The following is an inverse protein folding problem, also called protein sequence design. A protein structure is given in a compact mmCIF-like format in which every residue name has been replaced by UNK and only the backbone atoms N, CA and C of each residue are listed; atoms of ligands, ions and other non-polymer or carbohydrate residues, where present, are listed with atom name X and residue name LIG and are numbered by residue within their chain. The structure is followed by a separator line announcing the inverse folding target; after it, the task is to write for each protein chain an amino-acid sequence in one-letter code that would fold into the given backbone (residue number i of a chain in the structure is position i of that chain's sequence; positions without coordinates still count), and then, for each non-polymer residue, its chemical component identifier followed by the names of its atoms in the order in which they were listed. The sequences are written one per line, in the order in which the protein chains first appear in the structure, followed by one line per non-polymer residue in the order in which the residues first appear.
data_IF_519931036777
#
_entry.id   IF_519931036777
#
_cell.length_a   1.000
_cell.length_b   1.000
_cell.length_c   1.000
_cell.angle_alpha   90.00
_cell.angle_beta   90.00
_cell.angle_gamma   90.00
#
_symmetry.space_group_name_H-M   'P 1'
#
loop_
_entity.id
_entity.type
_entity.pdbx_description
1 polymer ?
#
# COMPACT_ATOMS: atom_id res chain seq x y z
N UNK A 1 23.62 -26.15 16.69
CA UNK A 1 22.15 -26.10 15.61
C UNK A 1 22.07 -25.11 14.99
N UNK A 2 21.37 -24.68 13.63
CA UNK A 2 21.33 -24.12 12.62
C UNK A 2 19.69 -23.17 13.06
N UNK A 3 20.31 -21.77 13.80
CA UNK A 3 18.91 -21.26 14.66
C UNK A 3 17.89 -20.51 13.45
N UNK A 4 18.07 -20.59 12.57
CA UNK A 4 17.46 -20.33 11.19
C UNK A 4 16.40 -21.80 10.97
N UNK A 5 16.77 -23.25 11.04
CA UNK A 5 15.70 -23.85 10.68
C UNK A 5 14.08 -23.76 10.98
N UNK A 6 13.87 -22.57 11.28
CA UNK A 6 12.10 -22.45 11.14
C UNK A 6 12.34 -21.83 9.56
N UNK A 7 13.26 -20.45 9.18
CA UNK A 7 13.48 -20.14 7.75
C UNK A 7 13.47 -21.32 6.84
N UNK A 8 13.95 -22.68 7.35
CA UNK A 8 13.76 -23.81 6.38
C UNK A 8 12.92 -24.32 6.00
N UNK A 9 11.60 -24.10 6.75
CA UNK A 9 10.02 -24.17 5.79
C UNK A 9 10.02 -23.21 4.52
N UNK A 10 10.43 -22.20 4.01
CA UNK A 10 11.09 -21.58 3.02
C UNK A 10 12.23 -22.63 2.30
N UNK A 11 11.72 -23.75 1.71
CA UNK A 11 12.81 -24.56 0.57
C UNK A 11 12.75 -23.84 -0.34
N UNK A 12 11.84 -22.96 -1.12
CA UNK A 12 12.07 -22.40 -2.67
C UNK A 12 13.57 -21.74 -2.81
N UNK A 13 13.68 -21.39 -4.03
CA UNK A 13 14.23 -21.00 -4.45
C UNK A 13 13.98 -19.22 -4.79
N UNK A 14 13.76 -18.09 -5.28
CA UNK A 14 13.12 -17.20 -5.12
C UNK A 14 14.06 -16.19 -6.47
N UNK A 15 14.87 -16.49 -6.98
CA UNK A 15 15.90 -16.38 -8.12
C UNK A 15 14.55 -15.14 -9.21
N UNK A 16 13.54 -15.90 -9.44
CA UNK A 16 12.54 -15.17 -10.63
C UNK A 16 11.91 -14.05 -9.58
N UNK A 17 11.36 -14.24 -8.60
CA UNK A 17 11.06 -13.13 -7.48
C UNK A 17 11.85 -11.85 -7.54
N UNK A 18 13.24 -12.33 -7.26
CA UNK A 18 14.12 -11.23 -7.23
C UNK A 18 13.93 -10.41 -8.30
N UNK A 19 14.05 -10.95 -10.08
CA UNK A 19 13.94 -10.62 -10.81
C UNK A 19 12.73 -9.55 -11.15
N UNK A 20 11.58 -10.20 -10.97
CA UNK A 20 10.41 -9.78 -10.98
C UNK A 20 9.99 -8.66 -10.26
N UNK A 21 9.62 -8.66 -8.48
CA UNK A 21 9.15 -7.66 -7.66
C UNK A 21 10.02 -6.60 -8.06
N UNK A 22 11.14 -6.31 -8.01
CA UNK A 22 11.83 -5.15 -8.02
C UNK A 22 10.81 -4.10 -9.09
N UNK A 23 10.73 -5.21 -10.09
CA UNK A 23 10.12 -4.15 -11.80
C UNK A 23 8.83 -3.92 -11.76
N UNK A 24 7.75 -4.71 -10.96
CA UNK A 24 6.61 -4.71 -10.79
C UNK A 24 6.76 -3.63 -9.82
N UNK A 25 7.01 -3.33 -8.63
CA UNK A 25 7.22 -2.24 -8.02
C UNK A 25 7.95 -1.06 -8.33
N UNK A 26 8.54 -1.39 -9.23
CA UNK A 26 8.72 0.12 -9.86
C UNK A 26 7.73 0.69 -10.75
N UNK A 27 7.07 -0.55 -11.44
CA UNK A 27 6.13 0.17 -12.16
C UNK A 27 4.97 0.72 -11.45
N UNK A 28 4.76 -0.09 -10.21
CA UNK A 28 4.06 0.40 -9.49
C UNK A 28 4.16 1.88 -9.21
N UNK A 29 5.50 2.34 -8.41
CA UNK A 29 5.97 3.68 -8.04
C UNK A 29 5.63 4.81 -9.41
N UNK A 30 5.86 3.90 -10.66
CA UNK A 30 5.84 4.91 -11.67
C UNK A 30 4.32 5.05 -12.00
N UNK A 31 3.19 4.33 -11.92
CA UNK A 31 1.48 4.79 -11.95
C UNK A 31 1.55 5.81 -11.03
N UNK A 32 1.80 5.41 -9.44
CA UNK A 32 1.77 6.54 -8.08
C UNK A 32 1.80 7.98 -8.55
N UNK A 33 3.01 7.59 -9.19
CA UNK A 33 4.10 8.95 -9.31
C UNK A 33 3.35 10.19 -9.99
N UNK A 34 2.81 9.34 -11.48
CA UNK A 34 2.13 9.86 -12.80
C UNK A 34 0.99 10.30 -12.01
N UNK A 35 0.20 9.32 -11.70
CA UNK A 35 -1.41 9.50 -10.51
C UNK A 35 -0.75 11.04 -9.74
N UNK A 36 -0.21 10.86 -8.97
CA UNK A 36 0.01 12.26 -8.10
C UNK A 36 0.28 13.80 -8.87
N UNK A 37 0.86 12.93 -10.11
CA UNK A 37 1.82 14.99 -10.16
C UNK A 37 0.77 15.35 -11.36
N UNK A 38 -0.40 14.39 -11.90
CA UNK A 38 -1.46 15.42 -12.59
C UNK A 38 -2.35 15.87 -11.94
N UNK A 39 -2.13 15.84 -10.64
CA UNK A 39 -3.11 16.63 -9.45
C UNK A 39 -2.35 17.59 -8.58
N UNK A 40 -1.00 17.42 -8.79
CA UNK A 40 0.24 18.07 -7.35
C UNK A 40 -0.63 19.68 -7.22
N UNK A 41 -0.56 20.01 -8.52
CA UNK A 41 -0.40 21.95 -8.38
C UNK A 41 -1.98 21.93 -8.21
N UNK A 42 -2.93 21.65 -8.12
CA UNK A 42 -4.13 21.76 -7.87
C UNK A 42 -4.09 21.19 -6.34
N UNK A 43 -3.54 20.40 -5.71
CA UNK A 43 -3.53 19.58 -4.53
C UNK A 43 -2.87 20.77 -2.98
N UNK A 44 -1.24 20.36 -3.82
CA UNK A 44 -0.39 20.80 -2.56
C UNK A 44 0.56 21.77 -3.36
N UNK A 45 0.51 22.21 -5.02
CA UNK A 45 1.17 22.94 -5.04
C UNK A 45 0.78 24.35 -4.67
N UNK A 46 1.87 25.45 -4.87
CA UNK A 46 1.78 26.56 -4.23
C UNK A 46 0.48 27.58 -4.26
N UNK A 47 0.09 27.43 -5.00
CA UNK A 47 -1.72 27.60 -5.80
C UNK A 47 -2.52 26.59 -5.27
N UNK A 48 -2.46 25.24 -4.64
CA UNK A 48 -3.18 24.29 -4.24
C UNK A 48 -4.22 24.54 -2.92
N UNK A 49 -5.02 23.55 -3.04
CA UNK A 49 -6.27 23.48 -1.91
C UNK A 49 -5.28 23.59 -0.76
N UNK A 50 -3.71 22.99 -0.46
CA UNK A 50 -3.66 22.64 0.80
C UNK A 50 -2.20 23.03 0.38
N UNK A 51 -1.57 24.22 0.59
CA UNK A 51 -0.28 24.05 -0.26
C UNK A 51 1.10 23.55 1.01
N UNK A 52 2.15 22.62 0.13
CA UNK A 52 2.55 22.12 0.84
C UNK A 52 3.93 23.25 1.41
N UNK A 53 3.83 23.84 0.84
CA UNK A 53 5.11 25.43 1.29
C UNK A 53 4.42 25.95 2.77
N UNK A 54 3.07 26.19 3.16
CA UNK A 54 2.81 26.48 4.04
C UNK A 54 3.15 25.15 5.22
N UNK A 55 3.19 24.31 5.17
CA UNK A 55 3.84 23.17 6.13
C UNK A 55 5.04 23.03 6.50
N UNK A 56 5.98 23.35 5.24
CA UNK A 56 6.93 23.69 5.24
C UNK A 56 7.63 25.02 5.47
N UNK A 57 7.11 26.09 5.14
CA UNK A 57 7.60 27.34 6.20
C UNK A 57 7.31 27.34 7.41
N UNK A 58 6.00 26.65 8.17
CA UNK A 58 5.47 26.63 9.57
C UNK A 58 7.28 25.45 10.33
N UNK A 59 7.26 24.24 9.25
CA UNK A 59 8.35 24.09 10.12
C UNK A 59 9.73 24.64 10.16
N UNK A 60 10.54 25.02 9.26
CA UNK A 60 11.60 25.78 9.16
C UNK A 60 11.49 27.34 10.12
N UNK A 61 10.36 27.90 10.28
CA UNK A 61 9.82 28.87 11.72
C UNK A 61 10.13 28.34 12.83
N UNK A 62 9.69 27.19 13.16
CA UNK A 62 9.70 26.16 14.60
C UNK A 62 11.68 25.58 14.47
N UNK A 63 11.67 25.42 13.61
CA UNK A 63 13.37 24.90 14.03
C UNK A 63 13.99 25.85 14.05
N UNK A 64 14.42 27.09 13.90
CA UNK A 64 15.01 28.68 13.62
C UNK A 64 14.40 28.87 15.27
N UNK A 65 13.07 28.92 15.28
CA UNK A 65 12.98 29.12 17.07
C UNK A 65 13.37 28.35 18.15
N UNK A 66 13.60 27.11 18.12
CA UNK A 66 13.48 26.01 19.00
C UNK A 66 14.88 25.84 18.62
N UNK A 67 15.89 25.56 17.65
CA UNK A 67 17.44 25.78 17.12
C UNK A 67 17.78 24.50 17.35
N UNK A 68 16.58 23.33 16.97
CA UNK A 68 16.41 21.69 16.69
C UNK A 68 15.86 21.37 14.82
N UNK A 69 16.32 20.89 14.76
CA UNK A 69 15.67 19.85 13.69
C UNK A 69 15.16 19.07 13.44
N UNK A 70 13.73 19.40 12.92
CA UNK A 70 12.68 18.50 12.75
C UNK A 70 12.04 17.47 11.27
N UNK A 71 13.56 17.04 10.38
CA UNK A 71 13.76 16.28 9.67
C UNK A 71 13.49 15.06 9.89
N UNK A 72 13.13 14.51 11.11
CA UNK A 72 13.31 13.09 11.17
C UNK A 72 11.29 13.14 11.75
N UNK A 73 10.83 14.30 12.01
CA UNK A 73 9.39 14.20 12.33
C UNK A 73 8.70 14.64 10.74
N UNK A 74 9.00 15.62 9.69
CA UNK A 74 8.73 15.55 8.85
C UNK A 74 10.17 15.42 6.98
N UNK A 75 10.51 13.92 7.35
CA UNK A 75 11.50 13.43 6.08
C UNK A 75 11.34 13.64 4.43
N UNK A 76 11.85 13.98 4.04
CA UNK A 76 11.74 14.33 2.54
C UNK A 76 12.83 15.50 2.06
N UNK A 77 13.07 15.59 1.12
CA UNK A 77 13.74 16.09 0.17
C UNK A 77 13.28 18.00 -0.05
N UNK A 78 11.83 17.86 0.64
CA UNK A 78 11.64 19.34 0.45
C UNK A 78 11.72 20.12 1.59
N UNK A 79 11.85 19.56 2.65
CA UNK A 79 12.81 20.47 3.62
C UNK A 79 14.03 21.06 3.69
N UNK A 80 14.86 20.59 2.65
CA UNK A 80 16.45 21.05 2.01
C UNK A 80 15.95 22.17 0.72
N UNK A 81 15.01 22.25 0.48
CA UNK A 81 14.45 22.83 -0.99
C UNK A 81 12.84 22.61 -1.10
N UNK A 82 12.19 23.58 -1.47
CA UNK A 82 10.68 23.81 -2.13
C UNK A 82 10.22 24.89 -2.83
N UNK A 83 9.96 24.33 -3.96
CA UNK A 83 8.78 25.41 -5.04
C UNK A 83 8.55 24.28 -5.98
N UNK A 84 7.27 24.90 -6.41
CA UNK A 84 6.81 23.79 -7.57
C UNK A 84 7.76 22.98 -8.77
N UNK A 85 8.30 23.81 -9.65
CA UNK A 85 9.43 23.52 -10.60
C UNK A 85 10.34 22.17 -10.06
N UNK A 86 11.27 22.75 -8.13
CA UNK A 86 11.81 21.80 -7.78
C UNK A 86 10.86 20.40 -7.43
N UNK A 87 9.36 20.34 -7.35
CA UNK A 87 9.20 19.24 -6.89
C UNK A 87 8.57 18.32 -8.37
N UNK A 88 7.70 19.16 -9.22
CA UNK A 88 7.85 18.29 -10.86
C UNK A 88 9.78 17.92 -11.50
N UNK A 89 10.51 19.03 -11.01
CA UNK A 89 12.03 18.03 -11.40
C UNK A 89 12.14 16.84 -10.41
N UNK A 90 11.26 16.66 -9.14
CA UNK A 90 11.78 15.41 -8.39
C UNK A 90 10.68 14.32 -9.23
N UNK A 91 9.43 14.58 -9.42
CA UNK A 91 8.63 13.76 -10.03
C UNK A 91 9.19 12.99 -11.36
N UNK A 92 9.48 13.85 -12.24
CA UNK A 92 10.31 13.72 -13.16
C UNK A 92 11.22 12.57 -13.08
N UNK A 93 12.29 13.17 -11.97
CA UNK A 93 13.47 12.14 -11.74
C UNK A 93 13.01 11.12 -10.97
N UNK A 94 12.32 10.61 -10.56
CA UNK A 94 11.39 9.63 -10.06
C UNK A 94 10.75 8.86 -11.26
N UNK A 95 10.08 8.97 -11.67
CA UNK A 95 9.75 8.36 -13.24
C UNK A 95 11.04 7.75 -14.25
N UNK A 96 11.84 8.48 -13.71
CA UNK A 96 13.04 8.31 -15.06
C UNK A 96 13.73 6.97 -13.92
N UNK A 97 14.11 7.14 -12.94
CA UNK A 97 14.41 6.04 -12.14
C UNK A 97 13.35 4.64 -11.95
N UNK A 98 12.16 5.07 -12.19
CA UNK A 98 11.33 3.80 -12.46
C UNK A 98 11.55 2.81 -13.31
N UNK A 99 11.74 3.94 -14.78
CA UNK A 99 12.25 3.15 -16.10
C UNK A 99 13.54 2.39 -16.42
N UNK A 100 14.92 2.84 -15.28
CA UNK A 100 15.95 2.44 -15.19
C UNK A 100 15.76 1.41 -14.06
N UNK A 101 15.22 1.16 -12.90
CA UNK A 101 14.99 -0.40 -12.37
C UNK A 101 14.27 -1.07 -12.97
N UNK A 102 12.95 -0.59 -14.05
CA UNK A 102 12.52 -2.12 -15.15
C UNK A 102 13.52 -2.58 -15.67
N UNK A 103 14.51 -1.72 -16.27
CA UNK A 103 15.31 -1.89 -17.44
C UNK A 103 16.58 -3.01 -16.51
N UNK A 104 16.60 -2.76 -15.20
CA UNK A 104 17.22 -3.70 -14.69
C UNK A 104 19.11 -2.91 -13.91
N UNK A 105 18.92 -1.77 -14.22
CA UNK A 105 19.58 -0.43 -13.95
C UNK A 105 19.68 -0.20 -12.23
N UNK A 106 20.92 -0.47 -11.68
CA UNK A 106 21.13 0.07 -10.16
C UNK A 106 20.37 -0.77 -9.14
N UNK A 107 19.52 -1.77 -9.24
CA UNK A 107 18.00 -1.80 -8.56
C UNK A 107 17.89 -1.43 -7.20
N UNK A 108 18.90 -1.71 -6.10
CA UNK A 108 18.83 -1.65 -4.81
C UNK A 108 19.05 0.26 -4.51
N UNK A 109 19.95 0.69 -5.18
CA UNK A 109 20.37 1.82 -4.94
C UNK A 109 19.09 3.22 -4.90
N UNK A 110 18.73 2.77 -6.73
CA UNK A 110 17.35 3.27 -7.32
C UNK A 110 16.26 3.63 -6.66
N UNK A 111 15.93 2.17 -5.73
CA UNK A 111 14.49 1.47 -4.89
C UNK A 111 15.22 2.44 -3.96
N UNK A 112 15.76 2.59 -3.56
CA UNK A 112 16.01 3.54 -2.17
C UNK A 112 15.90 5.19 -2.41
N UNK A 113 16.30 5.47 -3.49
CA UNK A 113 15.85 6.68 -4.22
C UNK A 113 14.45 7.05 -4.15
N UNK A 114 13.67 5.80 -4.76
CA UNK A 114 12.34 5.80 -5.00
C UNK A 114 11.29 5.81 -4.06
N UNK A 115 11.91 5.37 -2.49
CA UNK A 115 11.31 5.15 -1.53
C UNK A 115 11.42 6.25 -0.92
N UNK A 116 12.58 7.48 -0.90
CA UNK A 116 12.52 8.27 0.13
C UNK A 116 11.97 9.19 -1.26
N UNK A 117 11.93 9.25 -2.62
CA UNK A 117 11.31 10.05 -3.05
C UNK A 117 9.74 10.28 -2.72
N UNK A 118 9.05 9.13 -2.48
CA UNK A 118 7.82 8.59 -2.54
C UNK A 118 7.79 9.08 -0.90
N UNK A 119 8.26 9.00 0.19
CA UNK A 119 8.19 9.11 1.25
C UNK A 119 8.26 11.00 1.73
N UNK A 120 9.28 11.38 0.37
CA UNK A 120 9.17 12.80 0.21
C UNK A 120 7.74 14.14 -0.15
N UNK A 121 6.88 13.26 -1.06
CA UNK A 121 5.64 13.62 -1.54
C UNK A 121 4.49 12.86 -0.29
N UNK A 122 4.34 12.04 0.67
CA UNK A 122 4.02 11.54 1.44
C UNK A 122 3.79 12.58 2.70
N UNK A 123 5.14 12.60 2.89
CA UNK A 123 5.29 13.71 4.04
C UNK A 123 4.40 15.34 3.73
N UNK A 124 4.47 15.68 2.71
CA UNK A 124 4.32 16.63 2.27
C UNK A 124 2.85 17.10 1.55
N UNK A 125 2.00 15.88 1.08
CA UNK A 125 0.84 15.39 0.42
C UNK A 125 0.17 15.53 1.68
N UNK A 126 -0.09 15.38 2.74
CA UNK A 126 -0.48 15.65 4.00
C UNK A 126 -2.00 15.10 3.87
N UNK A 127 -3.29 14.83 3.89
CA UNK A 127 -4.39 14.48 4.30
C UNK A 127 -4.42 13.71 2.35
N UNK A 128 -4.43 14.26 1.24
CA UNK A 128 -4.40 13.82 0.25
C UNK A 128 -3.54 12.33 0.30
N UNK A 129 -2.17 12.51 1.16
CA UNK A 129 -1.27 11.36 1.07
C UNK A 129 -1.30 10.04 2.12
N UNK A 130 -2.34 10.51 2.63
CA UNK A 130 -3.34 9.93 3.95
C UNK A 130 -3.08 8.86 4.36
N UNK A 131 -3.33 8.09 2.92
CA UNK A 131 -3.96 6.37 2.57
C UNK A 131 -3.26 5.49 2.83
N UNK A 132 -3.92 3.99 3.28
CA UNK A 132 -3.32 3.17 3.82
C UNK A 132 -2.33 1.89 2.98
N UNK A 133 -2.81 2.99 1.39
CA UNK A 133 -1.94 1.97 -0.19
C UNK A 133 -0.83 3.08 -0.29
N UNK A 134 -0.17 4.28 0.54
CA UNK A 134 0.80 4.96 0.21
C UNK A 134 1.65 4.56 1.48
N UNK A 135 1.12 4.07 2.76
CA UNK A 135 1.76 3.27 3.40
C UNK A 135 2.15 1.63 3.18
N UNK A 136 1.45 1.43 2.09
CA UNK A 136 1.95 0.52 1.88
C UNK A 136 2.74 -0.14 0.90
N UNK A 137 2.92 1.28 -0.02
CA UNK A 137 3.66 1.11 -1.29
C UNK A 137 4.94 1.62 -0.30
N UNK A 138 5.08 2.69 0.88
CA UNK A 138 6.23 2.82 1.36
C UNK A 138 6.96 1.46 2.12
N UNK A 139 6.01 1.20 2.96
CA UNK A 139 6.66 -0.37 3.42
C UNK A 139 7.12 -1.60 2.45
N UNK A 140 6.48 -1.41 1.14
CA UNK A 140 6.73 -2.45 -0.06
C UNK A 140 8.41 -2.21 -0.46
N UNK A 141 8.34 -0.71 -0.34
CA UNK A 141 9.72 0.04 -0.92
C UNK A 141 10.60 -0.36 -0.51
N UNK A 142 10.80 -0.37 1.17
CA UNK A 142 11.32 -0.34 2.17
C UNK A 142 11.85 -2.07 2.10
N UNK A 143 10.88 -3.09 2.10
CA UNK A 143 11.52 -4.37 2.01
C UNK A 143 12.20 -5.11 0.82
N UNK A 144 11.42 -4.08 -0.20
CA UNK A 144 12.54 -4.58 -1.69
C UNK A 144 13.65 -4.09 -1.35
N UNK A 145 14.42 -3.34 -0.92
CA UNK A 145 15.89 -2.88 -0.75
C UNK A 145 16.39 -4.18 -0.16
N UNK A 146 15.96 -5.21 0.25
CA UNK A 146 16.51 -6.45 0.93
C UNK A 146 16.27 -7.04 -0.27
N UNK A 147 15.53 -7.18 -0.96
CA UNK A 147 15.22 -7.87 -2.55
C UNK A 147 16.16 -7.91 -3.11
N UNK A 148 16.26 -6.29 -3.74
CA UNK A 148 17.00 -5.74 -4.85
C UNK A 148 18.44 -6.51 -4.85
N UNK A 149 19.09 -6.63 -6.01
CA UNK A 149 20.39 -6.67 -6.02
C UNK A 149 20.74 -5.56 -6.31
N UNK A 150 22.28 -5.38 -5.56
CA UNK A 150 22.51 -4.09 -5.26
C UNK A 150 24.14 -4.45 -5.85
N UNK A 151 23.88 -4.37 -7.88
CA UNK A 151 24.46 -4.18 -8.75
C UNK A 151 24.38 -3.43 -9.63
N UNK A 152 25.26 -2.87 -10.54
CA UNK A 152 24.83 -1.95 -11.66
C UNK A 152 24.02 -2.41 -12.46
N UNK A 153 24.25 -3.60 -12.92
CA UNK A 153 23.33 -4.21 -13.71
C UNK A 153 22.84 -5.60 -13.14
N UNK A 154 21.53 -5.74 -13.60
CA UNK A 154 20.54 -7.28 -12.56
C UNK A 154 19.89 -7.67 -14.11
N UNK A 155 19.93 -7.40 -15.05
CA UNK A 155 18.59 -7.72 -16.50
C UNK A 155 18.63 -9.89 -16.62
N UNK A 156 19.63 -9.85 -16.27
CA UNK A 156 19.81 -11.80 -16.70
C UNK A 156 21.17 -12.32 -15.24
N UNK A 157 21.56 -13.36 -15.14
CA UNK A 157 22.32 -13.50 -14.16
C UNK A 157 21.85 -13.51 -12.82
N UNK A 158 20.54 -13.82 -12.75
CA UNK A 158 20.10 -13.47 -11.19
C UNK A 158 20.27 -14.40 -10.51
N UNK A 159 20.84 -13.95 -8.99
CA UNK A 159 21.17 -14.72 -7.82
C UNK A 159 20.27 -15.18 -6.86
N UNK A 160 19.73 -16.25 -6.15
CA UNK A 160 19.45 -16.30 -5.09
C UNK A 160 19.27 -14.91 -4.04
N UNK A 161 17.90 -14.16 -3.93
CA UNK A 161 17.80 -13.00 -2.86
C UNK A 161 17.76 -13.77 -1.33
N UNK A 162 18.42 -12.31 -0.51
CA UNK A 162 18.04 -12.91 0.91
C UNK A 162 17.75 -13.71 1.62
N UNK A 163 17.67 -14.71 2.54
CA UNK A 163 16.63 -15.21 2.94
C UNK A 163 15.36 -14.10 3.99
N UNK A 164 15.87 -13.92 4.51
CA UNK A 164 15.44 -12.50 5.48
C UNK A 164 14.11 -12.15 4.38
N UNK A 165 14.79 -11.64 3.58
CA UNK A 165 14.31 -10.54 2.34
C UNK A 165 12.49 -11.07 2.02
N UNK A 166 12.53 -12.35 1.37
CA UNK A 166 11.03 -13.37 1.32
C UNK A 166 10.39 -13.39 2.23
N UNK A 167 10.65 -13.55 3.69
CA UNK A 167 9.94 -13.82 4.35
C UNK A 167 9.26 -12.83 5.38
N UNK A 168 10.17 -11.44 5.21
CA UNK A 168 9.47 -9.87 5.42
C UNK A 168 8.58 -9.86 4.26
N UNK A 169 8.95 -10.03 3.18
CA UNK A 169 7.49 -9.69 1.72
C UNK A 169 6.32 -10.77 2.18
N UNK A 170 6.18 -11.89 3.10
CA UNK A 170 5.59 -12.67 3.25
C UNK A 170 4.53 -12.26 4.61
N UNK A 171 5.80 -11.77 5.45
CA UNK A 171 5.05 -11.59 6.70
C UNK A 171 4.16 -9.98 6.09
N UNK A 172 4.88 -9.24 5.52
CA UNK A 172 3.97 -7.79 4.96
C UNK A 172 2.43 -8.59 4.56
N UNK A 173 2.43 -9.25 3.24
CA UNK A 173 1.50 -9.69 2.79
C UNK A 173 0.31 -10.77 3.37
N UNK A 174 1.05 -11.58 4.61
CA UNK A 174 0.43 -11.83 5.59
C UNK A 174 -0.45 -10.62 6.23
N UNK A 175 0.09 -9.86 7.12
CA UNK A 175 -0.30 -8.89 7.80
C UNK A 175 -1.52 -8.17 7.07
N UNK A 176 -1.39 -7.68 5.73
CA UNK A 176 -2.26 -6.80 5.12
C UNK A 176 -3.59 -7.72 5.18
N UNK A 177 -3.75 -8.97 4.52
CA UNK A 177 -4.48 -9.90 4.47
C UNK A 177 -5.39 -10.06 5.68
N UNK A 178 -4.09 -10.45 6.41
CA UNK A 178 -4.85 -10.71 7.94
C UNK A 178 -5.78 -10.05 8.70
N UNK A 179 -5.12 -8.88 8.57
CA UNK A 179 -5.25 -7.75 9.81
C UNK A 179 -7.15 -6.56 8.89
N UNK A 180 -6.50 -6.85 7.64
CA UNK A 180 -7.99 -6.50 6.89
C UNK A 180 -9.51 -7.29 7.09
N UNK A 181 -8.92 -8.59 7.19
CA UNK A 181 -10.49 -9.62 7.05
C UNK A 181 -10.35 -9.50 9.08
N UNK A 182 -9.63 -9.62 9.73
CA UNK A 182 -10.19 -9.22 11.09
C UNK A 182 -10.94 -7.89 12.05
N UNK A 183 -10.44 -6.96 11.21
CA UNK A 183 -10.66 -5.92 11.55
C UNK A 183 -12.49 -6.10 11.61
N UNK A 184 -12.39 -6.35 9.83
CA UNK A 184 -13.68 -6.21 9.72
C UNK A 184 -15.18 -7.12 11.06
N UNK A 185 -14.24 -8.25 11.65
CA UNK A 185 -14.50 -9.24 12.42
C UNK A 185 -14.70 -8.52 14.18
N UNK A 186 -13.78 -8.20 14.32
CA UNK A 186 -13.34 -7.75 15.53
C UNK A 186 -14.35 -6.31 15.98
N UNK A 187 -13.60 -5.12 14.81
CA UNK A 187 -14.86 -3.80 14.58
C UNK A 187 -16.35 -3.43 15.36
N UNK A 188 -16.96 -4.99 15.35
CA UNK A 188 -18.39 -4.61 15.74
C UNK A 188 -19.59 -3.93 15.13
N UNK A 189 -19.07 -3.98 13.87
CA UNK A 189 -19.78 -3.97 12.41
C UNK A 189 -20.84 -4.73 12.25
N UNK A 190 -22.09 -4.54 12.34
CA UNK A 190 -23.39 -5.35 12.02
C UNK A 190 -23.46 -5.94 10.61
N UNK A 191 -23.08 -5.11 9.30
CA UNK A 191 -23.44 -5.69 8.17
C UNK A 191 -22.11 -6.68 7.80
N UNK A 192 -20.94 -7.01 8.46
CA UNK A 192 -19.97 -7.39 8.72
C UNK A 192 -19.90 -8.78 9.25
N UNK A 193 -20.22 -8.79 10.67
CA UNK A 193 -20.63 -9.58 11.22
C UNK A 193 -21.97 -10.70 10.75
N UNK A 194 -22.77 -9.84 10.41
CA UNK A 194 -24.11 -10.68 9.99
C UNK A 194 -24.03 -11.30 8.03
N UNK A 195 -22.58 -11.12 7.68
CA UNK A 195 -22.47 -11.35 6.52
C UNK A 195 -22.94 -10.65 5.53
N UNK A 196 -23.58 -8.94 5.69
CA UNK A 196 -24.63 -8.40 4.62
C UNK A 196 -23.67 -7.44 3.82
N UNK A 197 -22.16 -7.02 4.77
CA UNK A 197 -21.60 -5.93 4.00
C UNK A 197 -21.30 -5.78 2.66
N UNK A 198 -21.55 -6.76 1.62
CA UNK A 198 -21.40 -7.19 0.51
C UNK A 198 -22.57 -6.61 -0.66
N UNK A 199 -23.86 -6.48 0.44
CA UNK A 199 -25.05 -5.89 -0.46
C UNK A 199 -25.25 -4.19 -0.54
N UNK A 200 -24.02 -3.49 0.21
CA UNK A 200 -24.26 -1.98 0.07
C UNK A 200 -22.62 -1.96 -0.55
N UNK A 201 -21.78 -2.57 -0.12
CA UNK A 201 -19.93 -2.27 -0.25
C UNK A 201 -19.99 -1.74 -2.29
N UNK A 202 -20.76 -2.68 -2.81
CA UNK A 202 -20.68 -2.46 -4.56
C UNK A 202 -21.47 -0.57 -4.77
N UNK A 203 -22.00 0.04 -4.27
CA UNK A 203 -22.75 0.85 -4.08
C UNK A 203 -21.96 2.10 -3.39
N UNK A 204 -21.64 1.64 -2.43
CA UNK A 204 -21.15 2.93 -1.02
C UNK A 204 -19.85 2.99 -1.14
N UNK A 205 -18.74 2.35 -1.58
CA UNK A 205 -17.25 2.11 -1.91
C UNK A 205 -17.10 3.12 -2.60
N UNK A 206 -15.84 4.12 -2.50
CA UNK A 206 -15.19 5.36 -2.57
C UNK A 206 -15.85 5.47 -3.81
N UNK A 207 -14.86 4.88 -5.11
CA UNK A 207 -15.27 5.50 -6.50
C UNK A 207 -15.83 3.86 -7.18
N UNK A 208 -16.56 3.86 -7.24
CA UNK A 208 -17.32 2.43 -8.34
C UNK A 208 -17.12 2.58 -9.51
N UNK A 209 -17.45 1.59 -10.25
CA UNK A 209 -17.25 1.38 -11.42
C UNK A 209 -18.73 1.30 -12.62
N UNK A 210 -18.82 0.49 -13.56
CA UNK A 210 -19.79 0.34 -13.93
C UNK A 210 -20.05 -1.20 -14.00
N UNK A 211 -19.10 -2.04 -13.45
CA UNK A 211 -19.45 -3.40 -12.80
C UNK A 211 -20.04 -3.56 -11.59
N UNK A 212 -19.72 -2.17 -10.77
CA UNK A 212 -20.10 -2.15 -9.68
C UNK A 212 -21.16 -2.12 -9.59
N UNK A 213 -22.25 -1.56 -10.10
CA UNK A 213 -23.47 -1.68 -10.48
C UNK A 213 -24.68 -2.46 -10.57
N UNK A 214 -23.66 -3.78 -11.73
CA UNK A 214 -23.95 -5.06 -12.09
C UNK A 214 -23.89 -6.29 -10.61
N UNK A 215 -23.12 -5.48 -10.21
CA UNK A 215 -22.59 -6.54 -9.48
C UNK A 215 -23.63 -6.48 -8.23
N UNK A 216 -23.65 -4.85 -7.77
CA UNK A 216 -24.78 -4.67 -6.39
C UNK A 216 -26.17 -5.24 -6.55
N UNK A 217 -27.07 -5.34 -8.21
CA UNK A 217 -27.93 -5.58 -8.24
C UNK A 217 -28.17 -7.36 -8.31
N UNK A 218 -27.23 -8.11 -8.13
CA UNK A 218 -27.04 -9.49 -7.66
C UNK A 218 -27.40 -9.93 -6.32
N UNK A 219 -28.39 -11.33 -6.12
CA UNK A 219 -29.34 -11.73 -5.18
C UNK A 219 -28.40 -11.29 -3.95
N UNK A 220 -29.26 -11.82 -3.10
CA UNK A 220 -28.51 -11.22 -1.57
C UNK A 220 -27.45 -12.71 -1.46
N UNK A 221 -27.90 -13.98 -1.90
CA UNK A 221 -27.27 -15.25 -2.05
C UNK A 221 -25.86 -14.95 -2.21
N UNK A 222 -25.66 -14.16 -3.52
CA UNK A 222 -23.95 -14.30 -3.96
C UNK A 222 -23.45 -13.42 -3.01
N UNK A 223 -23.83 -12.49 -2.34
CA UNK A 223 -23.47 -11.20 -1.43
C UNK A 223 -22.58 -11.99 -0.23
N UNK A 224 -24.09 -12.68 0.40
CA UNK A 224 -23.82 -13.54 1.89
C UNK A 224 -22.65 -14.52 1.40
N UNK A 225 -22.35 -15.46 0.11
CA UNK A 225 -21.25 -16.54 -0.30
C UNK A 225 -20.07 -15.51 -0.48
N UNK A 226 -20.46 -14.25 -1.00
CA UNK A 226 -19.58 -13.78 -1.35
C UNK A 226 -18.47 -13.25 -0.09
N UNK A 227 -19.02 -12.75 1.00
CA UNK A 227 -18.49 -12.59 2.16
C UNK A 227 -18.01 -13.69 2.90
N UNK A 228 -18.64 -14.69 3.19
CA UNK A 228 -17.85 -16.17 3.10
C UNK A 228 -16.40 -16.11 2.91
N UNK A 229 -16.32 -16.13 0.91
CA UNK A 229 -15.85 -16.66 0.31
C UNK A 229 -13.99 -15.11 0.69
N UNK A 230 -14.59 -14.23 0.66
CA UNK A 230 -13.69 -13.45 1.27
C UNK A 230 -12.92 -13.68 2.44
N UNK A 231 -13.99 -13.49 3.67
CA UNK A 231 -13.08 -14.05 4.92
C UNK A 231 -11.90 -15.62 5.13
N UNK A 232 -12.56 -16.35 3.75
CA UNK A 232 -11.57 -17.95 3.80
C UNK A 232 -10.17 -17.32 2.85
N UNK A 233 -10.54 -16.28 2.29
CA UNK A 233 -9.61 -15.60 1.92
C UNK A 233 -8.47 -14.59 2.46
N UNK A 234 -9.18 -13.86 3.52
CA UNK A 234 -8.53 -12.81 3.98
C UNK A 234 -8.27 -13.09 5.64
N UNK A 235 -9.15 -14.39 5.96
CA UNK A 235 -8.93 -14.73 7.39
C UNK A 235 -7.90 -16.07 7.33
N UNK A 236 -8.48 -17.16 6.41
CA UNK A 236 -7.94 -18.90 6.08
C UNK A 236 -6.47 -18.76 5.52
N UNK A 237 -6.57 -17.88 4.11
CA UNK A 237 -5.33 -18.08 3.29
C UNK A 237 -4.05 -17.78 3.57
N UNK A 238 -4.03 -16.36 4.59
CA UNK A 238 -3.29 -15.99 5.07
C UNK A 238 -2.25 -17.12 6.28
N UNK A 239 -2.31 -18.05 6.86
CA UNK A 239 -1.34 -18.95 7.13
C UNK A 239 -1.12 -20.16 6.31
N UNK A 240 -1.67 -20.22 5.37
CA UNK A 240 -1.59 -21.20 4.12
C UNK A 240 -0.19 -20.90 3.77
N UNK A 241 0.25 -19.08 3.58
CA UNK A 241 1.76 -18.87 3.34
C UNK A 241 2.93 -19.50 3.94
N UNK A 242 2.82 -20.27 5.39
CA UNK A 242 3.68 -20.92 5.99
C UNK A 242 3.51 -22.27 6.15
N UNK A 243 2.57 -23.10 5.40
CA UNK A 243 2.30 -24.40 5.22
C UNK A 243 2.51 -24.97 3.96
N UNK A 244 4.05 -24.57 3.40
CA UNK A 244 4.90 -24.93 2.37
C UNK A 244 4.51 -24.62 1.03
N UNK A 245 4.70 -25.27 -0.12
CA UNK A 245 4.68 -24.95 -1.46
C UNK A 245 3.54 -25.01 -2.05
N UNK A 246 2.46 -25.78 -1.21
CA UNK A 246 1.18 -25.57 -2.34
C UNK A 246 0.19 -24.84 -1.02
N UNK A 247 0.27 -24.61 0.18
CA UNK A 247 -0.17 -23.68 0.91
C UNK A 247 -0.17 -22.33 -0.02
N UNK A 248 1.38 -21.93 -0.13
CA UNK A 248 1.74 -20.81 -0.64
C UNK A 248 0.93 -20.63 -2.39
N UNK A 249 0.94 -22.00 -2.97
CA UNK A 249 -0.38 -21.41 -4.19
C UNK A 249 -1.05 -21.38 -4.26
N UNK A 250 -1.94 -22.10 -2.89
CA UNK A 250 -3.09 -21.67 -2.57
C UNK A 250 -3.71 -19.97 -2.44
N UNK A 251 -2.70 -19.66 -1.45
CA UNK A 251 -2.88 -18.65 -0.84
C UNK A 251 -2.37 -17.73 -2.06
N UNK A 252 -1.36 -17.63 -3.16
CA UNK A 252 -1.02 -16.52 -3.76
C UNK A 252 -2.58 -16.39 -5.21
N UNK A 253 -2.74 -18.02 -5.55
CA UNK A 253 -4.23 -18.15 -6.20
C UNK A 253 -5.23 -17.33 -5.36
N UNK A 254 -5.48 -17.60 -4.68
CA UNK A 254 -6.69 -16.87 -3.72
C UNK A 254 -6.53 -15.02 -3.26
N UNK A 255 -5.52 -14.51 -3.18
CA UNK A 255 -5.00 -13.07 -3.39
C UNK A 255 -5.19 -12.76 -4.38
N UNK A 256 -4.61 -12.95 -5.55
CA UNK A 256 -4.48 -12.72 -6.88
C UNK A 256 -6.66 -12.93 -7.03
N UNK A 257 -6.79 -13.62 -7.53
CA UNK A 257 -8.27 -13.84 -7.44
C UNK A 257 -9.16 -13.10 -7.06
N UNK A 258 -8.51 -12.40 -5.74
CA UNK A 258 -9.63 -11.56 -5.10
C UNK A 258 -9.66 -10.42 -5.69
N UNK A 259 -7.68 -9.91 -5.59
CA UNK A 259 -7.44 -8.78 -6.41
C UNK A 259 -7.71 -8.69 -7.17
N UNK A 260 -8.45 -9.58 -8.23
CA UNK A 260 -8.74 -9.32 -9.47
C UNK A 260 -10.81 -9.00 -9.62
N UNK A 261 -11.51 -9.58 -8.60
CA UNK A 261 -12.15 -9.32 -7.99
C UNK A 261 -12.45 -7.97 -7.59
N UNK A 262 -11.86 -7.69 -6.87
CA UNK A 262 -12.10 -6.02 -6.28
C UNK A 262 -11.57 -5.09 -7.68
N UNK A 263 -10.82 -5.52 -8.13
CA UNK A 263 -10.37 -4.48 -9.16
C UNK A 263 -11.84 -4.34 -10.52
N UNK A 264 -12.47 -5.41 -10.78
CA UNK A 264 -13.55 -5.67 -11.46
C UNK A 264 -14.16 -4.80 -11.51
N UNK A 265 -14.56 -5.06 -9.84
CA UNK A 265 -15.36 -4.41 -9.20
C UNK A 265 -15.59 -2.98 -8.82
N UNK A 266 -14.21 -2.17 -9.12
CA UNK A 266 -14.17 -0.85 -7.96
C UNK A 266 -12.77 -0.29 -8.60
N UNK A 267 -12.73 0.96 -8.34
CA UNK A 267 -11.49 1.34 -8.56
C UNK A 267 -10.51 2.08 -7.50
N UNK A 268 -9.89 1.15 -6.84
CA UNK A 268 -8.83 0.74 -6.20
C UNK A 268 -7.05 1.01 -6.38
N UNK A 269 -7.45 1.48 -7.23
CA UNK A 269 -6.27 2.95 -7.82
C UNK A 269 -4.86 1.88 -8.13
N UNK A 270 -3.58 1.67 -7.37
CA UNK A 270 -2.80 0.97 -7.74
C UNK A 270 -2.70 0.02 -6.27
N UNK A 271 -3.58 -0.08 -5.58
CA UNK A 271 -3.41 -1.07 -4.58
C UNK A 271 -3.05 -2.87 -5.28
N UNK A 272 -4.57 -3.01 -5.54
CA UNK A 272 -4.61 -4.47 -6.22
C UNK A 272 -3.42 -4.81 -7.20
N UNK A 273 -3.02 -4.01 -7.81
CA UNK A 273 -1.83 -4.30 -8.43
C UNK A 273 -0.93 -4.20 -7.14
N UNK A 274 -0.48 -3.68 -6.35
CA UNK A 274 0.89 -4.00 -5.48
C UNK A 274 0.23 -5.29 -4.54
N UNK A 275 -0.69 -5.43 -4.08
CA UNK A 275 -1.01 -6.56 -3.50
C UNK A 275 -1.23 -7.92 -4.30
N UNK A 276 -1.57 -7.67 -5.74
CA UNK A 276 -0.78 -8.92 -6.93
C UNK A 276 0.32 -9.24 -7.06
N UNK A 277 1.29 -8.06 -6.62
CA UNK A 277 2.81 -8.02 -6.92
C UNK A 277 3.03 -8.66 -5.86
N UNK A 278 2.72 -8.38 -4.46
CA UNK A 278 3.17 -9.46 -3.39
C UNK A 278 3.05 -10.62 -3.39
N UNK A 279 1.53 -11.26 -3.59
CA UNK A 279 1.06 -12.39 -3.95
C UNK A 279 1.74 -12.92 -4.69
N UNK A 280 2.39 -13.08 -5.92
CA UNK A 280 3.17 -13.17 -6.99
C UNK A 280 4.80 -13.41 -5.98
N UNK A 281 5.33 -13.20 -4.91
CA UNK A 281 6.20 -13.03 -4.11
C UNK A 281 6.20 -14.69 -3.34
N UNK A 282 4.99 -15.47 -2.98
CA UNK A 282 4.51 -16.69 -2.74
C UNK A 282 5.02 -17.77 -3.80
N UNK A 283 5.45 -17.57 -5.14
CA UNK A 283 5.51 -18.54 -6.09
C UNK A 283 6.96 -18.73 -6.20
N UNK A 284 7.71 -19.90 -5.50
CA UNK A 284 8.92 -20.15 -5.89
C UNK A 284 8.97 -20.06 -7.00
N UNK A 285 10.38 -20.33 -7.64
CA UNK A 285 11.28 -20.36 -9.25
C UNK A 285 10.29 -22.04 -9.76
N UNK A 286 10.09 -22.82 -9.39
CA UNK A 286 9.34 -24.26 -9.84
C UNK A 286 8.13 -23.96 -10.18
N UNK A 287 7.69 -22.74 -9.98
CA UNK A 287 6.22 -22.33 -10.39
C UNK A 287 6.07 -21.89 -11.68
N UNK A 288 7.72 -21.14 -12.17
CA UNK A 288 8.00 -20.62 -13.16
C UNK A 288 8.28 -21.48 -14.12
N UNK A 289 7.68 -21.27 -15.67
CA UNK A 289 7.99 -22.02 -16.50
C UNK A 289 9.76 -22.18 -17.07
N UNK A 290 9.89 -23.33 -17.73
CA UNK A 290 11.55 -23.73 -17.88
C UNK A 290 11.78 -22.56 -18.91
N UNK A 291 11.63 -22.00 -19.77
CA UNK A 291 11.59 -21.06 -20.99
C UNK A 291 12.12 -19.98 -19.81
N UNK A 292 11.57 -19.40 -18.73
CA UNK A 292 11.43 -17.74 -17.89
C UNK A 292 13.11 -18.50 -17.42
N UNK A 293 13.50 -19.25 -17.09
CA UNK A 293 14.64 -19.93 -15.44
C UNK A 293 15.53 -19.67 -16.65
N UNK A 294 15.32 -20.50 -18.18
CA UNK A 294 16.64 -20.28 -19.05
C UNK A 294 16.76 -19.07 -19.38
N UNK A 295 15.88 -18.21 -19.10
CA UNK A 295 16.28 -16.46 -20.23
C UNK A 295 16.86 -15.78 -19.18
N UNK A 296 16.60 -16.11 -18.19
CA UNK A 296 17.00 -15.47 -16.55
C UNK A 296 18.46 -15.95 -16.54
N UNK A 297 18.71 -16.94 -17.00
CA UNK A 297 20.21 -17.28 -16.24
C UNK A 297 20.34 -17.83 -15.33
N UNK A 298 18.91 -18.36 -14.59
CA UNK A 298 19.02 -19.23 -13.38
C UNK A 298 19.49 -20.41 -13.60
N UNK A 299 20.51 -20.55 -12.50
CA UNK A 299 21.26 -22.22 -12.26
C UNK A 299 20.85 -22.38 -10.94
N UNK A 300 19.71 -23.44 -11.33
CA UNK A 300 18.97 -24.32 -10.43
C UNK A 300 19.94 -25.33 -9.56
N UNK A 301 21.01 -25.37 -9.95
CA UNK A 301 22.56 -26.15 -9.33
C UNK A 301 22.95 -25.16 -8.74
N UNK A 302 23.23 -23.92 -8.67
CA UNK A 302 24.12 -22.68 -7.38
C UNK A 302 23.78 -23.43 -6.57
N UNK A 303 24.94 -23.29 -5.53
CA UNK A 303 24.58 -23.24 -3.93
C UNK A 303 24.02 -22.30 -3.58
N UNK A 304 23.15 -22.72 -2.78
CA UNK A 304 22.14 -21.40 -1.78
C UNK A 304 23.28 -21.15 -0.80
N UNK A 305 22.93 -19.32 -1.14
CA UNK A 305 24.06 -18.87 -0.28
C UNK A 305 24.10 -18.76 1.31
N UNK A 306 25.37 -19.51 2.29
CA UNK A 306 24.79 -19.95 3.55
C UNK A 306 24.42 -18.78 4.31
N UNK A 307 23.96 -18.93 5.24
CA UNK A 307 23.56 -18.06 5.72
C UNK A 307 24.43 -17.31 6.89
N UNK A 308 25.73 -17.75 6.56
CA UNK A 308 26.86 -16.87 6.99
C UNK A 308 27.50 -16.04 6.20
N UNK A 309 27.10 -16.06 5.10
CA UNK A 309 27.48 -14.97 4.45
C UNK A 309 27.21 -13.92 4.37
N UNK A 310 28.07 -12.80 4.66
CA UNK A 310 27.72 -11.41 4.72
C UNK A 310 26.42 -10.68 4.11
N UNK A 311 26.65 -11.28 2.55
CA UNK A 311 25.22 -10.38 1.95
C UNK A 311 23.74 -10.98 2.63
N UNK A 312 24.23 -11.96 3.19
CA UNK A 312 22.81 -12.43 3.88
C UNK A 312 22.22 -11.20 5.17
N UNK A 313 23.22 -10.74 5.67
CA UNK A 313 23.11 -10.20 7.14
C UNK A 313 22.35 -9.03 6.75
N UNK A 314 22.71 -7.90 5.96
CA UNK A 314 21.58 -6.59 6.05
C UNK A 314 19.64 -7.06 6.37
N UNK A 315 19.65 -8.19 5.69
CA UNK A 315 18.06 -8.57 5.37
C UNK A 315 17.91 -9.54 6.87
N UNK A 316 18.89 -10.65 7.34
CA UNK A 316 18.50 -11.15 8.71
C UNK A 316 18.44 -10.38 9.71
N UNK A 317 19.48 -9.60 10.03
CA UNK A 317 19.05 -8.42 11.26
C UNK A 317 17.71 -7.50 10.89
N UNK A 318 17.67 -7.66 9.38
CA UNK A 318 16.05 -6.47 9.73
C UNK A 318 15.33 -7.08 9.82
N UNK A 319 15.47 -9.06 9.69
CA UNK A 319 13.83 -9.34 10.86
C UNK A 319 13.68 -9.20 11.51
N UNK A 320 14.11 -9.22 12.70
CA UNK A 320 13.77 -8.77 14.30
C UNK A 320 13.15 -7.58 14.32
N UNK A 321 13.66 -6.16 13.97
CA UNK A 321 13.09 -5.25 14.19
C UNK A 321 11.99 -4.91 13.61
N UNK A 322 12.23 -5.01 12.25
CA UNK A 322 10.95 -5.05 11.27
C UNK A 322 9.97 -5.40 12.13
N UNK A 323 9.94 -6.78 12.49
CA UNK A 323 8.41 -7.61 13.01
C UNK A 323 8.60 -6.82 14.40
N UNK A 324 9.16 -6.74 15.34
CA UNK A 324 8.84 -5.91 16.78
C UNK A 324 8.38 -4.68 16.11
N UNK A 325 8.80 -3.83 15.73
CA UNK A 325 7.72 -2.47 15.03
C UNK A 325 6.71 -2.74 14.94
N UNK A 326 6.21 -3.74 13.17
CA UNK A 326 5.19 -3.98 12.63
C UNK A 326 4.20 -4.47 13.26
N UNK A 327 4.48 -5.51 14.60
CA UNK A 327 3.51 -5.76 15.88
C UNK A 327 3.09 -4.69 16.82
N UNK A 328 4.27 -4.03 17.08
CA UNK A 328 3.87 -2.91 17.64
C UNK A 328 3.07 -1.72 17.29
N UNK A 329 2.83 -1.50 15.93
CA UNK A 329 2.08 -0.98 14.97
C UNK A 329 0.34 -1.51 15.15
N UNK A 330 0.81 -3.04 15.27
CA UNK A 330 -0.50 -3.29 14.86
C UNK A 330 -1.00 -3.73 16.69
N UNK A 331 -0.36 -3.72 17.48
CA UNK A 331 -1.05 -4.00 19.12
C UNK A 331 -1.90 -2.23 19.03
N UNK A 332 -0.67 -0.95 18.79
CA UNK A 332 -1.97 0.61 18.52
C UNK A 332 -3.25 0.28 17.98
N UNK A 333 -2.92 -0.28 16.87
CA UNK A 333 -4.04 -0.40 15.51
C UNK A 333 -5.27 -1.06 16.07
N UNK A 334 -4.79 -2.30 16.58
CA UNK A 334 -6.06 -2.93 16.81
C UNK A 334 -6.56 -2.75 18.21
N UNK A 335 -6.22 -2.07 19.15
CA UNK A 335 -6.61 -1.10 20.59
C UNK A 335 -7.34 -0.15 20.03
N UNK A 336 -7.04 0.51 18.95
CA UNK A 336 -8.21 1.87 18.58
C UNK A 336 -9.28 0.94 17.37
N UNK A 337 -9.17 0.10 17.28
CA UNK A 337 -10.00 -0.52 16.43
C UNK A 337 -11.30 -2.16 16.77
N UNK A 338 -10.87 -2.52 17.30
CA UNK A 338 -11.09 -3.82 17.77
C UNK A 338 -11.96 -3.84 19.37
N UNK A 339 -13.17 -3.48 19.64
CA UNK A 339 -13.94 -3.45 20.57
C UNK A 339 -13.71 -4.30 21.79
N UNK A 340 -13.11 -4.00 22.79
CA UNK A 340 -12.72 -4.28 23.82
C UNK A 340 -11.12 -5.02 23.59
N UNK A 341 -10.62 -4.53 23.18
CA UNK A 341 -8.93 -5.14 22.91
C UNK A 341 -7.92 -4.32 23.33
N UNK A 342 -7.32 -4.80 24.74
CA UNK A 342 -6.60 -4.29 25.35
C UNK A 342 -4.90 -4.16 24.97
N UNK A 343 -4.26 -3.01 24.71
CA UNK A 343 -3.20 -3.45 24.12
C UNK A 343 -2.20 -4.57 24.73
N UNK A 344 -1.42 -5.12 24.36
CA UNK A 344 -0.60 -6.18 24.94
C UNK A 344 0.85 -5.40 25.74
N UNK A 345 1.30 -4.49 24.73
CA UNK A 345 2.22 -3.08 25.52
C UNK A 345 2.12 -2.23 25.95
N UNK A 346 2.57 -1.74 27.25
CA UNK A 346 2.47 -0.54 28.08
C UNK A 346 2.61 0.21 27.32
N UNK A 347 1.44 1.13 27.76
CA UNK A 347 1.29 2.64 27.50
C UNK A 347 2.54 3.41 27.20
N UNK A 348 3.61 3.54 27.95
CA UNK A 348 4.78 4.21 27.74
C UNK A 348 6.10 3.76 26.37
N UNK A 349 5.39 2.21 26.08
CA UNK A 349 6.01 1.85 24.64
C UNK A 349 5.44 2.75 23.53
N UNK A 350 4.44 2.79 23.03
CA UNK A 350 3.40 3.47 22.38
C UNK A 350 3.52 4.82 22.07
N UNK A 351 4.19 5.39 23.39
CA UNK A 351 4.14 6.64 23.26
C UNK A 351 5.25 7.55 23.19
N UNK A 352 6.30 5.98 23.68
CA UNK A 352 7.69 6.37 22.71
C UNK A 352 8.04 6.12 21.35
N UNK A 353 7.43 5.18 21.11
CA UNK A 353 7.35 4.53 19.39
C UNK A 353 6.86 4.78 18.48
N UNK A 354 5.10 4.74 18.54
CA UNK A 354 4.40 5.04 17.35
C UNK A 354 4.58 6.38 16.77
N UNK A 355 5.00 7.44 17.12
CA UNK A 355 5.17 8.57 16.41
C UNK A 355 6.53 8.49 15.61
N UNK A 356 7.98 8.03 16.17
CA UNK A 356 8.90 7.68 15.46
C UNK A 356 8.35 6.84 14.19
N UNK A 357 8.12 5.28 14.55
CA UNK A 357 7.83 4.30 13.69
C UNK A 357 6.87 4.98 12.14
N UNK A 358 5.71 5.80 12.46
CA UNK A 358 4.77 6.12 11.86
C UNK A 358 5.87 7.34 10.85
N UNK A 359 6.75 8.35 11.13
CA UNK A 359 6.99 9.03 10.45
C UNK A 359 7.91 8.42 8.99
N UNK A 360 8.21 7.38 9.09
CA UNK A 360 8.95 6.87 7.74
C UNK A 360 8.19 5.75 6.97
N UNK A 361 6.47 5.55 7.46
CA UNK A 361 5.48 4.59 7.47
C UNK A 361 6.02 3.48 6.68
N UNK A 362 6.87 2.96 7.46
CA UNK A 362 7.37 2.15 6.67
C UNK A 362 6.98 0.90 7.92
N UNK A 363 6.59 0.77 8.31
CA UNK A 363 6.00 -0.32 9.67
C UNK A 363 4.71 0.07 9.75
N UNK A 364 3.78 -0.28 9.63
CA UNK A 364 2.48 -0.33 9.50
C UNK A 364 1.07 -1.55 9.71
N UNK A 365 0.15 -1.04 9.94
CA UNK A 365 -1.07 -1.96 10.26
C UNK A 365 -2.14 -1.75 9.11
N UNK A 366 -2.87 -2.72 8.77
CA UNK A 366 -3.69 -2.41 8.02
C UNK A 366 -5.35 -2.69 8.10
N UNK A 367 -6.49 -2.27 7.76
CA UNK A 367 -7.32 -2.48 7.89
C UNK A 367 -8.64 -1.67 7.21
N UNK A 368 -8.81 -2.69 5.99
CA UNK A 368 -9.20 -1.93 5.14
C UNK A 368 -11.01 -2.07 4.70
N UNK A 369 -11.90 -1.13 4.90
CA UNK A 369 -13.05 -1.01 5.20
C UNK A 369 -13.50 -1.65 5.90
N UNK A 370 -13.12 -1.64 7.06
CA UNK A 370 -13.84 -1.74 8.30
C UNK A 370 -15.08 -1.99 9.06
N UNK A 371 -15.57 -0.37 8.84
CA UNK A 371 -16.52 -0.21 8.94
C UNK A 371 -17.78 0.13 7.72
N UNK A 372 -18.48 -0.28 7.49
CA UNK A 372 -19.36 -0.16 6.46
C UNK A 372 -20.68 0.83 6.16
N UNK A 373 -20.26 0.96 4.89
CA UNK A 373 -21.28 2.38 5.05
C UNK A 373 -22.64 1.77 3.95
N UNK A 374 -23.92 1.69 5.00
CA UNK A 374 -25.08 1.32 4.43
C UNK A 374 -25.46 2.50 3.73
N UNK A 375 -25.64 3.70 3.64
CA UNK A 375 -25.68 4.60 2.86
C UNK A 375 -24.35 5.66 2.13
N UNK A 376 -24.57 6.62 0.97
CA UNK A 376 -23.54 7.02 0.44
C UNK A 376 -23.87 8.44 0.61
N UNK A 377 -23.67 8.98 1.47
CA UNK A 377 -23.74 10.96 2.02
C UNK A 377 -22.68 11.11 0.53
N UNK A 378 -23.25 12.06 -0.14
CA UNK A 378 -22.14 12.48 -1.02
C UNK A 378 -22.41 14.29 -0.64
N UNK A 379 -21.20 15.22 -0.82
CA UNK A 379 -21.19 16.51 -0.80
C UNK A 379 -20.98 17.34 -2.31
N UNK A 380 -21.97 18.18 -2.03
CA UNK A 380 -22.53 18.96 -3.26
C UNK A 380 -21.81 20.08 -2.89
N UNK A 381 -20.51 20.54 -4.05
CA UNK A 381 -20.36 21.54 -4.12
C UNK A 381 -20.68 22.73 -5.04
N UNK A 382 -21.36 24.01 -4.44
CA UNK A 382 -21.55 25.10 -5.75
C UNK A 382 -20.80 26.03 -5.91
N UNK A 383 -20.54 26.76 -6.67
CA UNK A 383 -19.91 28.01 -7.52
C UNK A 383 -20.79 29.34 -7.60
N UNK A 384 -19.97 30.44 -7.49
CA UNK A 384 -21.26 31.34 -8.21
C UNK A 384 -20.22 32.74 -8.31
N UNK A 385 -20.35 33.40 -9.78
CA UNK A 385 -19.28 34.39 -10.20
C UNK A 385 -20.16 35.69 -9.61
N UNK A 386 -21.28 35.39 -9.00
CA UNK A 386 -22.13 36.76 -8.76
C UNK A 386 -22.36 37.01 -7.59
N UNK A 387 -22.51 35.90 -6.63
CA UNK A 387 -22.75 35.31 -5.57
C UNK A 387 -24.43 35.54 -5.16
N UNK A 388 -25.26 35.07 -6.75
CA UNK A 388 -26.45 34.92 -6.64
C UNK A 388 -26.92 33.61 -6.97
N UNK A 389 -26.51 33.48 -8.44
CA UNK A 389 -26.54 31.70 -9.16
C UNK A 389 -25.43 31.09 -8.80
N UNK A 390 -26.27 29.88 -7.66
CA UNK A 390 -24.81 28.82 -7.33
C UNK A 390 -25.16 27.64 -8.36
N UNK A 391 -24.16 27.52 -8.69
CA UNK A 391 -24.27 26.12 -10.23
C UNK A 391 -23.59 25.01 -9.29
N UNK A 392 -23.73 23.51 -9.54
CA UNK A 392 -23.44 22.85 -9.02
C UNK A 392 -21.72 22.68 -9.18
N UNK A 393 -21.01 21.72 -9.26
CA UNK A 393 -19.61 21.93 -9.51
C UNK A 393 -19.47 20.53 -9.52
N UNK A 394 -19.28 19.74 -11.26
CA UNK A 394 -19.43 18.20 -11.25
C UNK A 394 -17.93 17.72 -10.84
N UNK A 395 -17.56 16.97 -10.08
CA UNK A 395 -16.37 15.85 -9.83
C UNK A 395 -15.74 15.36 -11.45
N UNK A 396 -14.75 14.89 -11.16
CA UNK A 396 -14.66 14.58 -12.99
C UNK A 396 -14.51 12.82 -12.90
N UNK A 397 -14.22 12.11 -11.59
CA UNK A 397 -14.46 10.61 -11.57
C UNK A 397 -15.16 10.45 -10.30
N UNK A 398 -15.97 11.68 -9.17
CA UNK A 398 -16.50 10.89 -8.16
C UNK A 398 -17.99 10.63 -8.72
N UNK A 399 -18.77 9.56 -8.18
CA UNK A 399 -19.98 9.78 -8.34
C UNK A 399 -20.31 10.52 -7.99
N UNK A 400 -21.75 10.60 -8.87
CA UNK A 400 -22.60 12.57 -8.54
C UNK A 400 -23.92 12.21 -9.01
N UNK A 401 -24.33 12.73 -10.49
CA UNK A 401 -25.55 12.39 -11.34
C UNK A 401 -25.89 11.11 -11.40
N UNK A 402 -26.75 10.67 -10.62
CA UNK A 402 -27.43 9.02 -11.13
C UNK A 402 -27.77 8.88 -12.46
N UNK A 403 -27.62 9.24 -12.85
CA UNK A 403 -28.11 9.17 -14.81
C UNK A 403 -26.45 8.90 -15.51
N UNK A 404 -25.54 8.89 -14.50
CA UNK A 404 -24.29 8.99 -15.06
C UNK A 404 -23.57 7.67 -14.67
N UNK A 405 -22.92 6.97 -15.98
CA UNK A 405 -22.57 5.64 -15.47
C UNK A 405 -21.36 6.04 -14.93
N UNK A 406 -20.70 5.42 -13.88
CA UNK A 406 -19.87 5.51 -13.17
C UNK A 406 -18.11 5.00 -14.21
N UNK A 407 -16.95 5.55 -13.88
CA UNK A 407 -15.95 4.98 -15.23
C UNK A 407 -15.04 4.03 -14.23
N UNK A 408 -14.29 3.37 -15.48
CA UNK A 408 -13.31 2.81 -14.65
C UNK A 408 -12.00 3.55 -15.03
N UNK A 409 -11.14 3.90 -14.01
CA UNK A 409 -9.94 5.04 -13.93
C UNK A 409 -9.03 4.25 -13.17
N UNK A 410 -8.93 2.98 -12.40
CA UNK A 410 -7.73 2.39 -11.53
C UNK A 410 -7.11 2.34 -13.20
N UNK A 411 -5.38 2.59 -12.82
CA UNK A 411 -5.07 2.11 -11.52
C UNK A 411 -4.23 3.88 -11.17
N UNK A 412 -5.32 4.58 -11.92
CA UNK A 412 -5.14 6.10 -11.19
C UNK A 412 -5.87 6.35 -10.07
N UNK A 413 -5.52 7.37 -9.35
CA UNK A 413 -6.49 7.81 -7.29
C UNK A 413 -6.38 9.42 -7.64
N UNK A 414 -7.54 9.35 -7.87
CA UNK A 414 -8.66 10.65 -8.42
C UNK A 414 -8.07 11.00 -6.88
N UNK A 415 -7.14 11.70 -5.89
CA UNK A 415 -7.47 12.20 -4.49
C UNK A 415 -8.53 13.27 -3.85
N UNK A 416 -8.72 14.69 -4.82
CA UNK A 416 -9.76 14.84 -4.54
C UNK A 416 -11.03 13.88 -4.42
N UNK A 417 -11.48 13.44 -5.50
CA UNK A 417 -12.04 12.86 -5.21
C UNK A 417 -13.12 11.18 -4.34
N UNK A 418 -11.83 10.62 -4.13
CA UNK A 418 -11.49 10.11 -3.41
C UNK A 418 -11.94 10.72 -1.63
N UNK A 419 -11.30 12.17 -1.73
CA UNK A 419 -11.24 12.88 -0.42
C UNK A 419 -12.50 13.43 0.11
N UNK A 420 -13.06 13.49 -0.44
CA UNK A 420 -14.55 13.70 -0.82
C UNK A 420 -15.55 12.92 -0.35
N UNK A 421 -15.41 11.46 -0.54
CA UNK A 421 -16.07 10.52 0.21
C UNK A 421 -15.87 10.03 1.45
N UNK A 422 -14.35 10.18 1.85
CA UNK A 422 -14.39 10.27 3.19
C UNK A 422 -14.74 11.60 3.94
N UNK A 423 -14.62 12.90 3.43
CA UNK A 423 -15.37 13.91 4.43
C UNK A 423 -16.77 13.81 4.06
N UNK A 424 -17.67 13.42 3.54
CA UNK A 424 -18.73 12.85 3.87
C UNK A 424 -19.39 11.83 4.80
N UNK A 425 -18.17 11.55 5.42
CA UNK A 425 -18.38 10.52 6.44
C UNK A 425 -18.47 11.19 7.55
N UNK A 426 -17.44 12.10 7.94
CA UNK A 426 -17.02 12.33 9.19
C UNK A 426 -17.86 12.73 10.24
N UNK A 427 -17.48 12.47 11.40
CA UNK A 427 -18.32 12.95 12.61
C UNK A 427 -18.70 14.28 12.95
N UNK A 428 -19.51 15.07 12.57
CA UNK A 428 -20.13 16.25 12.77
C UNK A 428 -20.76 17.05 11.37
N UNK A 429 -20.24 16.32 10.25
CA UNK A 429 -20.67 16.67 9.18
C UNK A 429 -22.80 16.99 9.57
N UNK A 430 -23.44 17.23 9.96
CA UNK A 430 -25.20 17.46 9.61
C UNK A 430 -25.42 17.62 8.30
N UNK A 431 -25.94 16.35 7.27
CA UNK A 431 -26.44 16.99 5.83
C UNK A 431 -27.99 17.07 5.92
N UNK A 432 -27.94 18.40 6.40
CA UNK A 432 -29.08 19.72 5.85
C UNK A 432 -29.75 19.21 4.58
#
# INVERSE_FOLDING_TARGET
MNPLSWLETHRGRYSVVRWLFPRLLAGIYLIAFVSWGVQYDGLVGENGILPAKNLLENVHAFEEREQKTLFWQFPGVFQWHYSDAFAHGCLIACGILCMLVMAGVAQGPLLALLWFGYLSFATTGDIFMGYQWDALLLEAGFLALFVAPWRLWSFRGITEPPRGSIFLLHWLLFRLMFLSGYVKIGGGDLPWENMTALLYHYETQPLPNGWSWFAHHWPREFHVASCWFMYGIELGLPFAIFLGRWGRLAAALGFLGLMAMISATGNYNFFTCLTAALALTLLDDRWWPKFVRRWLRIDAEAPRPAWYRWTQWPALTAVLPVMLCTLLAADSFLAGRIRGFKPVLPSAWHEALDAPIGRTRSFNAYGLFQDMTEERPEILLEVSDDGILFLPLDFKYKPGDPKIAPRFIAPHQPRLDWQMWFAALYPGFDPQ
#
